data_IF_605868552159
#
_entry.id   IF_605868552159
#
_cell.length_a   1.000
_cell.length_b   1.000
_cell.length_c   1.000
_cell.angle_alpha   90.00
_cell.angle_beta   90.00
_cell.angle_gamma   90.00
#
_symmetry.space_group_name_H-M   'P 1'
#
loop_
_entity.id
_entity.type
_entity.pdbx_description
1 polymer ?
#
# COMPACT_ATOMS: atom_id res chain seq x y z
N UNK A 1 -10.73 -3.30 -1.77
CA UNK A 1 -10.26 -4.29 -1.19
C UNK A 1 -8.64 -4.31 -1.32
N UNK A 2 -7.90 -3.38 -2.22
CA UNK A 2 -6.17 -3.68 -2.16
C UNK A 2 -5.44 -3.19 -1.18
N UNK A 3 -5.98 -1.96 -0.27
CA UNK A 3 -5.28 -1.38 0.79
C UNK A 3 -5.29 -2.30 2.38
N UNK A 4 -6.29 -3.07 2.17
CA UNK A 4 -6.44 -3.81 3.70
C UNK A 4 -5.67 -5.02 3.50
N UNK A 5 -5.60 -5.45 2.21
CA UNK A 5 -4.73 -6.86 1.80
C UNK A 5 -2.88 -6.40 1.95
N UNK A 6 -2.98 -4.97 1.62
CA UNK A 6 -1.62 -4.38 1.96
C UNK A 6 -1.10 -4.40 3.25
N UNK A 7 -1.82 -3.86 4.12
CA UNK A 7 -1.60 -3.79 5.35
C UNK A 7 -1.71 -4.98 6.32
N UNK A 8 -1.91 -5.91 5.92
CA UNK A 8 -1.88 -7.73 6.06
C UNK A 8 -0.41 -8.28 5.82
N UNK A 9 0.22 -7.63 5.03
CA UNK A 9 1.89 -8.56 4.91
C UNK A 9 1.37 -9.89 3.34
N UNK A 10 -0.11 -9.45 3.29
CA UNK A 10 0.58 -10.43 1.89
C UNK A 10 0.99 -10.01 0.95
N UNK A 11 1.48 -10.64 0.32
CA UNK A 11 2.66 -10.37 -0.84
C UNK A 11 2.39 -10.08 -2.30
N UNK A 12 2.19 -8.73 -2.19
CA UNK A 12 1.20 -7.69 -3.39
C UNK A 12 1.93 -8.50 -4.81
N UNK A 13 2.85 -9.14 -5.34
CA UNK A 13 3.29 -9.55 -6.52
C UNK A 13 3.23 -11.10 -6.07
N UNK A 14 2.71 -11.80 -7.16
CA UNK A 14 2.82 -13.74 -7.13
C UNK A 14 4.19 -13.92 -7.51
N UNK A 15 4.87 -13.70 -6.19
CA UNK A 15 6.90 -14.18 -6.19
C UNK A 15 6.07 -15.86 -5.75
N UNK A 16 5.84 -16.40 -7.30
CA UNK A 16 6.26 -17.85 -7.14
C UNK A 16 7.40 -18.43 -6.54
N UNK A 17 6.98 -19.54 -5.72
CA UNK A 17 7.96 -20.12 -4.93
C UNK A 17 9.53 -20.55 -5.96
N UNK A 18 9.06 -20.83 -7.25
CA UNK A 18 9.90 -21.43 -8.04
C UNK A 18 10.10 -19.89 -9.18
N UNK A 19 9.95 -18.86 -9.12
CA UNK A 19 11.00 -18.11 -10.05
C UNK A 19 13.00 -17.85 -9.30
N UNK A 20 13.36 -17.75 -10.73
CA UNK A 20 14.73 -18.22 -10.94
C UNK A 20 15.33 -17.41 -11.19
N UNK A 21 16.29 -16.84 -10.56
CA UNK A 21 17.36 -15.60 -11.12
C UNK A 21 17.52 -16.00 -12.52
N UNK A 22 17.43 -16.80 -13.01
CA UNK A 22 17.64 -17.46 -14.62
C UNK A 22 16.67 -17.01 -15.12
N UNK A 23 15.64 -16.61 -15.11
CA UNK A 23 14.46 -16.65 -15.30
C UNK A 23 13.73 -15.18 -15.16
N UNK A 24 13.54 -14.11 -14.68
CA UNK A 24 13.12 -13.19 -14.01
C UNK A 24 11.86 -12.65 -14.90
N UNK A 25 11.64 -13.26 -15.81
CA UNK A 25 10.32 -12.60 -16.20
C UNK A 25 9.17 -13.63 -16.35
N UNK A 26 9.63 -14.55 -15.88
CA UNK A 26 8.60 -16.31 -15.88
C UNK A 26 7.49 -16.08 -15.05
N UNK A 27 6.50 -16.11 -15.86
CA UNK A 27 5.12 -15.32 -14.94
C UNK A 27 4.48 -14.45 -15.25
N UNK A 28 5.14 -13.14 -15.43
CA UNK A 28 4.80 -11.85 -16.02
C UNK A 28 4.33 -11.49 -17.58
N UNK A 29 5.77 -12.52 -18.30
CA UNK A 29 5.07 -12.91 -19.63
C UNK A 29 3.84 -13.24 -19.97
N UNK A 30 2.92 -13.28 -21.01
CA UNK A 30 1.59 -13.94 -21.26
C UNK A 30 1.70 -14.11 -23.11
N UNK A 31 0.90 -15.08 -23.20
CA UNK A 31 0.87 -16.20 -24.96
C UNK A 31 0.03 -15.16 -25.33
N UNK A 32 0.55 -13.96 -26.85
CA UNK A 32 -0.14 -13.09 -27.32
C UNK A 32 -1.51 -14.17 -28.34
N UNK A 33 -1.48 -14.90 -28.35
CA UNK A 33 -2.39 -16.22 -28.92
C UNK A 33 -3.41 -16.58 -28.07
N UNK A 34 -2.84 -17.16 -26.71
CA UNK A 34 -4.31 -17.59 -25.62
C UNK A 34 -4.25 -16.86 -24.40
N UNK A 35 -3.35 -15.89 -24.22
CA UNK A 35 -3.05 -15.06 -22.94
C UNK A 35 -2.62 -15.60 -21.88
N UNK A 36 -2.06 -16.77 -21.85
CA UNK A 36 -1.65 -17.95 -20.88
C UNK A 36 -0.34 -17.32 -19.97
N UNK A 37 0.52 -17.57 -19.44
CA UNK A 37 1.86 -17.27 -19.00
C UNK A 37 2.73 -17.64 -19.64
N UNK A 38 3.49 -17.10 -19.92
CA UNK A 38 4.87 -17.87 -20.59
C UNK A 38 5.85 -18.85 -19.44
N UNK A 39 6.04 -20.23 -19.80
CA UNK A 39 6.92 -20.87 -19.18
C UNK A 39 8.64 -20.79 -19.63
N UNK A 40 9.32 -21.00 -19.10
CA UNK A 40 10.97 -20.81 -18.99
C UNK A 40 11.35 -22.55 -19.28
N UNK A 41 12.32 -22.14 -20.29
CA UNK A 41 13.18 -23.70 -20.33
C UNK A 41 14.33 -23.34 -20.49
N UNK A 42 15.77 -24.59 -20.02
CA UNK A 42 16.76 -24.69 -20.40
C UNK A 42 17.07 -25.69 -21.81
N UNK A 43 17.32 -25.25 -23.03
CA UNK A 43 16.98 -26.31 -24.41
C UNK A 43 19.11 -26.69 -25.01
N UNK A 44 18.85 -27.82 -25.03
CA UNK A 44 20.54 -28.36 -25.12
C UNK A 44 20.07 -28.38 -26.87
N UNK A 45 21.15 -27.48 -27.39
CA UNK A 45 22.11 -27.44 -28.77
C UNK A 45 22.75 -28.94 -29.00
N UNK A 46 22.86 -28.89 -30.69
CA UNK A 46 23.59 -29.66 -30.82
C UNK A 46 25.05 -29.82 -30.85
N UNK A 47 25.54 -28.82 -30.04
CA UNK A 47 26.88 -28.82 -29.41
C UNK A 47 26.92 -28.93 -28.24
N UNK A 48 25.95 -29.39 -27.38
CA UNK A 48 25.71 -29.69 -26.27
C UNK A 48 25.31 -28.76 -25.12
N UNK A 49 25.89 -27.14 -25.68
CA UNK A 49 25.62 -25.86 -24.73
C UNK A 49 24.19 -25.62 -24.78
N UNK A 50 23.31 -25.67 -23.23
CA UNK A 50 22.11 -25.05 -23.12
C UNK A 50 21.67 -23.96 -23.40
N UNK A 51 20.93 -23.49 -23.71
CA UNK A 51 20.33 -21.90 -24.42
C UNK A 51 18.68 -22.19 -23.76
N UNK A 52 18.70 -20.93 -23.01
CA UNK A 52 17.65 -20.43 -22.13
C UNK A 52 16.58 -19.78 -23.63
N UNK A 53 15.19 -19.85 -22.88
CA UNK A 53 13.89 -19.67 -23.82
C UNK A 53 13.02 -19.67 -22.70
N UNK A 54 12.16 -18.64 -23.25
CA UNK A 54 10.82 -18.23 -22.81
C UNK A 54 10.02 -19.49 -23.49
N UNK A 55 8.60 -19.63 -23.30
CA UNK A 55 7.78 -20.52 -23.81
C UNK A 55 6.48 -20.71 -23.53
N UNK A 56 5.36 -20.95 -24.35
CA UNK A 56 4.17 -21.46 -24.21
C UNK A 56 4.23 -22.68 -24.05
N UNK A 57 3.50 -23.32 -23.05
CA UNK A 57 3.34 -24.93 -23.13
C UNK A 57 1.63 -25.23 -22.91
N UNK A 58 1.12 -24.24 -23.17
CA UNK A 58 -0.50 -24.21 -23.15
C UNK A 58 -0.88 -25.18 -23.81
N UNK A 59 -1.46 -26.29 -23.25
CA UNK A 59 -2.47 -27.47 -24.34
C UNK A 59 -3.75 -26.96 -25.39
N UNK A 60 -3.44 -26.71 -26.63
CA UNK A 60 -4.43 -26.06 -27.57
C UNK A 60 -4.12 -24.99 -27.66
N UNK A 61 -2.86 -23.86 -27.76
CA UNK A 61 -2.36 -22.83 -28.30
C UNK A 61 -1.75 -23.32 -29.74
N UNK A 62 -2.00 -22.31 -30.40
CA UNK A 62 -1.41 -22.23 -31.94
C UNK A 62 0.36 -22.07 -31.90
N UNK A 63 0.55 -21.15 -31.22
CA UNK A 63 2.02 -20.89 -30.68
C UNK A 63 2.76 -21.87 -29.68
N UNK A 64 1.85 -22.98 -28.77
CA UNK A 64 2.61 -23.79 -28.32
C UNK A 64 3.82 -24.28 -28.39
N UNK A 65 5.00 -24.27 -27.74
CA UNK A 65 6.26 -25.22 -27.92
C UNK A 65 7.09 -24.27 -28.68
N UNK A 66 6.48 -23.05 -28.91
CA UNK A 66 7.53 -21.74 -29.75
C UNK A 66 8.31 -21.15 -28.87
N UNK A 67 10.11 -21.06 -29.08
CA UNK A 67 10.47 -21.23 -28.26
C UNK A 67 11.25 -19.75 -28.20
N UNK A 68 11.29 -18.76 -27.66
CA UNK A 68 11.82 -17.60 -27.49
C UNK A 68 12.88 -16.99 -26.79
N UNK A 69 14.33 -16.39 -27.49
CA UNK A 69 14.91 -16.48 -26.78
C UNK A 69 15.13 -15.99 -25.75
N UNK A 70 15.74 -16.07 -24.34
CA UNK A 70 15.62 -15.23 -23.39
C UNK A 70 15.93 -13.80 -23.25
N UNK A 71 17.91 -13.71 -24.07
CA UNK A 71 18.23 -12.79 -23.84
C UNK A 71 17.50 -11.44 -25.17
N UNK A 72 16.57 -12.17 -26.20
CA UNK A 72 15.93 -11.17 -26.81
C UNK A 72 14.63 -10.27 -26.07
N UNK A 73 13.89 -10.97 -25.40
CA UNK A 73 12.85 -10.65 -24.39
C UNK A 73 13.07 -9.81 -23.31
N UNK A 74 14.48 -10.22 -22.62
CA UNK A 74 14.79 -9.50 -21.67
C UNK A 74 15.41 -8.36 -21.87
N UNK A 75 15.94 -8.06 -23.31
CA UNK A 75 16.78 -6.92 -23.77
C UNK A 75 15.24 -5.84 -23.98
N UNK A 76 14.09 -6.65 -25.06
CA UNK A 76 12.93 -6.04 -25.50
C UNK A 76 12.48 -5.31 -24.27
N UNK A 77 12.52 -5.67 -22.74
CA UNK A 77 11.86 -5.50 -21.32
C UNK A 77 12.62 -4.32 -21.04
N UNK A 78 13.55 -4.67 -20.59
CA UNK A 78 15.13 -3.45 -20.33
C UNK A 78 14.86 -2.25 -21.07
N UNK A 79 14.83 -2.35 -22.69
CA UNK A 79 14.41 -0.92 -23.30
C UNK A 79 13.49 -0.44 -23.09
N UNK A 80 12.09 -1.08 -22.88
CA UNK A 80 10.99 -0.33 -22.37
C UNK A 80 11.29 0.04 -21.00
N UNK A 81 12.06 -0.40 -20.12
CA UNK A 81 12.24 0.50 -18.74
C UNK A 81 12.93 1.63 -18.86
N UNK A 82 13.82 1.64 -19.95
CA UNK A 82 14.86 2.71 -20.25
C UNK A 82 13.16 3.74 -20.62
N UNK A 83 12.87 3.64 -21.36
CA UNK A 83 11.12 4.62 -21.42
C UNK A 83 10.45 5.21 -21.01
N UNK A 84 10.40 4.13 -19.60
CA UNK A 84 9.44 4.95 -18.39
C UNK A 84 10.07 5.25 -17.38
N UNK A 85 11.50 5.55 -17.85
CA UNK A 85 12.04 6.55 -16.86
C UNK A 85 11.90 7.90 -16.73
N UNK A 86 11.16 8.80 -15.82
CA UNK A 86 10.85 10.18 -15.94
C UNK A 86 11.84 10.89 -15.68
N UNK A 87 11.59 12.17 -16.53
CA UNK A 87 12.58 13.78 -16.66
C UNK A 87 12.98 13.51 -15.06
N UNK A 88 13.72 14.51 -14.72
CA UNK A 88 14.27 15.25 -13.40
C UNK A 88 13.10 16.18 -12.95
N UNK A 89 12.68 16.77 -14.01
CA UNK A 89 11.33 17.96 -14.01
C UNK A 89 9.96 17.28 -13.40
N UNK A 90 9.50 16.23 -14.15
CA UNK A 90 8.79 15.59 -13.83
C UNK A 90 9.05 14.49 -12.26
N UNK A 91 9.99 13.90 -12.22
CA UNK A 91 10.14 13.26 -10.83
C UNK A 91 10.38 14.16 -9.53
N UNK A 92 10.85 15.44 -9.62
CA UNK A 92 10.75 16.69 -8.75
C UNK A 92 8.89 17.04 -8.30
N UNK A 93 8.33 17.08 -9.81
CA UNK A 93 7.27 17.69 -9.25
C UNK A 93 6.37 16.52 -8.76
N UNK A 94 6.39 15.24 -8.53
CA UNK A 94 5.34 13.73 -8.17
C UNK A 94 6.30 14.08 -7.16
N UNK A 95 7.69 14.22 -6.74
CA UNK A 95 8.44 14.47 -5.67
C UNK A 95 7.52 15.06 -4.09
N UNK A 96 7.36 16.31 -4.97
CA UNK A 96 6.92 17.41 -3.79
C UNK A 96 5.27 17.38 -3.75
N UNK A 97 4.56 16.62 -5.01
CA UNK A 97 3.05 16.15 -4.74
C UNK A 97 3.02 15.27 -3.49
N UNK A 98 3.90 14.02 -3.58
CA UNK A 98 3.66 13.28 -2.61
C UNK A 98 4.22 14.02 -1.22
N UNK A 99 5.08 14.77 -0.84
CA UNK A 99 5.06 15.25 0.52
C UNK A 99 3.78 16.03 0.80
N UNK A 100 3.49 16.97 0.40
CA UNK A 100 2.38 17.41 -0.11
C UNK A 100 1.38 17.08 0.60
N UNK A 101 0.73 15.72 -0.06
CA UNK A 101 0.06 15.08 0.59
C UNK A 101 0.17 14.48 1.27
N UNK A 102 1.41 13.88 2.08
CA UNK A 102 1.37 13.11 2.79
C UNK A 102 1.38 14.18 4.27
N UNK A 103 1.98 15.51 3.98
CA UNK A 103 1.85 16.42 4.87
C UNK A 103 0.00 16.82 5.31
N UNK A 104 -0.63 17.11 4.43
CA UNK A 104 -2.00 17.38 4.52
C UNK A 104 -2.62 16.31 5.03
N UNK A 105 -2.46 15.05 4.68
CA UNK A 105 -3.04 13.75 5.64
C UNK A 105 -2.53 13.96 7.06
N UNK A 106 -1.23 14.10 7.31
CA UNK A 106 -0.63 14.29 8.78
C UNK A 106 -1.38 15.10 9.88
N UNK A 107 -1.68 16.36 8.79
CA UNK A 107 -2.80 17.57 9.38
C UNK A 107 -3.86 16.90 9.72
N UNK A 108 -4.55 16.59 8.57
CA UNK A 108 -5.65 16.00 9.06
C UNK A 108 -6.21 15.46 10.47
N UNK A 109 -5.04 14.12 10.17
CA UNK A 109 -4.95 13.02 11.31
C UNK A 109 -5.02 14.11 12.54
N UNK A 110 -3.74 14.97 12.98
CA UNK A 110 -3.71 15.85 13.86
C UNK A 110 -4.99 16.57 13.87
N UNK A 111 -6.08 17.30 13.34
CA UNK A 111 -7.03 18.00 13.43
C UNK A 111 -8.11 17.37 14.21
N UNK A 112 -8.40 16.19 13.46
CA UNK A 112 -8.98 15.31 13.84
C UNK A 112 -9.08 15.09 15.18
N UNK A 113 -7.93 14.67 15.35
CA UNK A 113 -7.57 14.16 16.89
C UNK A 113 -7.76 15.42 17.81
N UNK A 114 -7.72 16.57 17.44
CA UNK A 114 -7.86 17.84 18.29
C UNK A 114 -9.43 18.12 18.67
N UNK A 115 -10.02 17.82 17.38
CA UNK A 115 -11.09 17.83 17.85
C UNK A 115 -12.10 17.20 18.54
N UNK A 116 -11.69 15.62 18.34
CA UNK A 116 -12.49 14.72 19.52
C UNK A 116 -11.90 14.88 21.24
N UNK A 117 -10.57 15.48 21.08
CA UNK A 117 -10.19 15.90 22.36
C UNK A 117 -10.41 16.99 23.31
N UNK A 118 -11.50 18.11 22.38
CA UNK A 118 -12.13 19.17 22.21
C UNK A 118 -13.73 19.08 22.81
N UNK A 119 -13.99 17.85 21.94
CA UNK A 119 -15.17 17.44 21.61
C UNK A 119 -15.62 16.88 23.31
N UNK A 120 -14.47 15.72 24.05
CA UNK A 120 -14.15 15.12 25.12
C UNK A 120 -14.47 16.29 26.37
N UNK A 121 -13.32 17.58 26.16
CA UNK A 121 -13.25 18.80 27.23
C UNK A 121 -14.67 19.59 27.32
N UNK A 122 -15.48 19.33 26.17
CA UNK A 122 -16.71 19.86 26.16
C UNK A 122 -18.08 19.02 27.08
N UNK A 123 -18.02 17.83 26.40
CA UNK A 123 -19.15 16.72 27.24
C UNK A 123 -18.48 16.49 28.81
N UNK A 124 -16.81 16.88 29.16
CA UNK A 124 -17.10 16.82 30.52
C UNK A 124 -17.13 18.29 31.65
N UNK A 125 -17.21 19.53 30.80
CA UNK A 125 -18.07 20.86 31.52
C UNK A 125 -19.46 20.47 31.75
N UNK A 126 -19.93 19.98 30.93
CA UNK A 126 -21.84 19.98 30.84
C UNK A 126 -22.02 18.94 31.71
N UNK A 127 -20.96 17.85 31.44
CA UNK A 127 -20.98 16.91 33.10
C UNK A 127 -21.18 17.63 34.38
N UNK A 128 -20.09 18.27 34.63
CA UNK A 128 -19.33 18.74 35.87
C UNK A 128 -20.87 20.43 35.75
N UNK A 129 -21.17 21.27 35.07
CA UNK A 129 -22.89 21.41 34.82
C UNK A 129 -24.05 20.84 35.40
N UNK A 130 -24.39 19.68 35.06
CA UNK A 130 -25.46 18.96 35.51
C UNK A 130 -24.55 18.14 36.53
N UNK A 131 -24.29 18.34 37.21
CA UNK A 131 -23.80 17.77 38.51
C UNK A 131 -24.34 18.94 39.90
N UNK A 132 -23.72 20.40 39.40
CA UNK A 132 -23.63 21.12 39.83
C UNK A 132 -25.30 21.63 40.02
N UNK A 133 -26.02 21.45 39.10
CA UNK A 133 -27.51 21.67 39.07
C UNK A 133 -28.06 20.16 40.06
N UNK A 134 -27.74 19.00 39.68
CA UNK A 134 -28.31 17.94 40.33
C UNK A 134 -27.98 18.17 42.48
N UNK A 135 -27.02 18.59 42.44
CA UNK A 135 -26.97 18.77 44.17
C UNK A 135 -27.57 19.61 44.64
N UNK A 136 -27.81 20.68 43.77
CA UNK A 136 -29.48 21.99 44.12
C UNK A 136 -30.91 21.47 44.49
N UNK A 137 -30.62 20.09 43.53
CA UNK A 137 -32.49 19.54 43.20
C UNK A 137 -32.98 19.00 44.34
N UNK A 138 -33.97 19.28 44.42
CA UNK A 138 -34.64 17.93 45.46
C UNK A 138 -35.85 17.06 44.94
N UNK A 139 -35.54 17.58 44.20
CA UNK A 139 -37.40 16.98 43.27
C UNK A 139 -36.57 15.17 42.86
N UNK A 140 -37.23 13.72 42.96
CA UNK A 140 -36.99 12.63 42.99
C UNK A 140 -36.75 12.02 41.73
N UNK A 141 -38.08 12.60 41.00
CA UNK A 141 -38.15 12.59 38.97
C UNK A 141 -37.28 13.31 38.89
N UNK A 142 -36.97 14.77 38.95
CA UNK A 142 -35.84 15.61 38.13
C UNK A 142 -34.52 14.98 38.46
N UNK A 143 -34.47 14.64 39.67
CA UNK A 143 -33.03 13.56 39.72
C UNK A 143 -32.98 12.86 38.87
N UNK A 144 -33.84 11.95 38.46
CA UNK A 144 -33.69 10.33 37.40
C UNK A 144 -33.46 10.77 36.21
N UNK A 145 -34.29 11.93 35.92
CA UNK A 145 -33.90 12.74 34.25
C UNK A 145 -32.26 13.40 34.28
N UNK A 146 -31.84 13.95 35.50
CA UNK A 146 -30.59 13.86 35.69
C UNK A 146 -29.69 12.69 35.49
N UNK A 147 -29.62 11.98 36.25
CA UNK A 147 -28.79 10.67 36.04
C UNK A 147 -28.87 10.31 34.88
N UNK A 148 -29.98 10.12 34.14
CA UNK A 148 -30.01 9.41 33.26
C UNK A 148 -29.48 10.03 31.91
N UNK A 149 -29.37 11.86 31.91
CA UNK A 149 -28.70 12.43 30.66
C UNK A 149 -27.38 12.32 31.31
N UNK A 150 -27.02 12.16 32.72
CA UNK A 150 -24.96 12.00 32.89
C UNK A 150 -24.95 10.83 31.76
N UNK A 151 -25.66 9.94 32.51
CA UNK A 151 -25.51 8.13 31.64
C UNK A 151 -24.94 8.32 30.53
N UNK A 152 -25.69 8.99 29.85
CA UNK A 152 -25.52 9.71 28.26
C UNK A 152 -24.22 10.42 27.54
N UNK A 153 -24.09 11.88 28.61
CA UNK A 153 -23.19 12.24 28.25
C UNK A 153 -21.92 11.68 29.12
N UNK A 154 -21.65 10.51 29.59
CA UNK A 154 -20.01 9.88 30.27
C UNK A 154 -20.11 8.75 28.76
N UNK A 155 -21.35 8.44 28.66
CA UNK A 155 -21.27 7.25 27.01
C UNK A 155 -20.54 8.08 25.99
N UNK A 156 -20.99 9.26 25.85
CA UNK A 156 -20.56 9.97 24.23
C UNK A 156 -19.13 10.72 24.80
N UNK A 157 -18.85 11.08 26.11
CA UNK A 157 -17.59 11.31 26.39
C UNK A 157 -16.52 10.13 26.04
N UNK A 158 -16.93 9.15 26.76
CA UNK A 158 -15.88 7.73 26.67
C UNK A 158 -15.71 7.15 24.91
N UNK A 159 -16.65 7.69 24.29
CA UNK A 159 -16.83 7.33 22.93
C UNK A 159 -15.83 8.45 22.29
N UNK A 160 -15.96 9.52 22.54
CA UNK A 160 -15.12 10.77 22.28
C UNK A 160 -13.07 10.36 22.14
N UNK A 161 -13.07 10.07 23.82
CA UNK A 161 -11.77 9.48 23.67
C UNK A 161 -11.37 8.39 23.46
N UNK A 162 -12.20 7.20 23.38
CA UNK A 162 -11.70 5.83 22.19
C UNK A 162 -11.63 6.46 20.87
N UNK A 163 -12.26 7.43 20.36
CA UNK A 163 -12.09 7.48 18.78
C UNK A 163 -10.99 8.73 18.95
N UNK A 164 -10.42 9.32 19.81
CA UNK A 164 -9.14 10.75 19.68
C UNK A 164 -8.30 9.22 20.15
N UNK A 165 -8.11 8.33 20.79
CA UNK A 165 -7.04 7.52 21.10
C UNK A 165 -6.33 6.21 19.81
N UNK A 166 -7.98 6.29 19.12
CA UNK A 166 -7.95 5.37 17.81
C UNK A 166 -7.74 5.97 16.41
N UNK A 167 -7.35 7.40 16.99
CA UNK A 167 -6.48 8.36 15.97
C UNK A 167 -4.86 7.62 15.37
N UNK A 168 -4.69 7.33 14.88
CA UNK A 168 -3.28 6.46 14.40
C UNK A 168 -2.60 7.46 13.93
N UNK A 169 -1.74 8.58 14.24
CA UNK A 169 -1.12 9.11 13.71
C UNK A 169 0.54 8.21 12.84
N UNK A 170 0.34 8.97 11.63
CA UNK A 170 1.86 8.04 10.84
C UNK A 170 2.82 8.23 11.59
N UNK A 171 3.93 7.13 12.19
CA UNK A 171 4.96 7.01 13.65
C UNK A 171 6.25 7.59 12.25
N UNK A 172 5.89 7.25 11.06
CA UNK A 172 6.72 6.96 10.41
C UNK A 172 7.34 8.69 9.44
N UNK A 173 8.67 8.95 9.33
CA UNK A 173 8.46 10.42 8.33
C UNK A 173 8.24 9.99 6.88
N UNK A 174 8.37 11.10 6.39
CA UNK A 174 7.74 10.82 4.74
C UNK A 174 9.24 10.30 4.18
N UNK A 175 10.41 10.30 4.56
CA UNK A 175 11.79 9.77 4.23
C UNK A 175 11.35 8.30 3.87
N UNK A 176 10.99 7.74 5.32
CA UNK A 176 10.91 6.45 5.98
C UNK A 176 9.65 5.23 4.90
N UNK A 177 8.85 6.09 4.70
CA UNK A 177 7.80 5.82 3.45
C UNK A 177 7.65 5.59 2.26
N UNK A 178 8.62 6.55 1.92
CA UNK A 178 8.18 7.22 0.22
C UNK A 178 9.67 7.52 -0.29
N UNK A 179 10.78 7.42 0.47
CA UNK A 179 12.59 7.30 -0.71
C UNK A 179 12.30 6.06 -1.24
N UNK A 180 12.46 5.45 -0.74
CA UNK A 180 12.42 3.70 -1.58
C UNK A 180 11.50 4.27 -2.64
N UNK A 181 10.17 3.98 -2.33
CA UNK A 181 9.33 4.37 -3.88
C UNK A 181 9.34 4.91 -4.38
N UNK A 182 9.98 6.28 -4.63
CA UNK A 182 10.22 7.01 -5.35
C UNK A 182 12.17 6.43 -6.04
N UNK A 183 13.46 6.36 -5.52
CA UNK A 183 14.16 5.64 -5.78
C UNK A 183 13.96 4.82 -6.74
N UNK A 184 12.89 4.01 -6.50
CA UNK A 184 12.59 3.07 -7.74
C UNK A 184 12.10 3.45 -9.01
N UNK A 185 10.92 4.37 -8.81
CA UNK A 185 10.15 5.11 -9.55
C UNK A 185 11.49 6.14 -10.77
N UNK A 186 12.43 6.34 -10.10
CA UNK A 186 14.11 7.65 -10.60
C UNK A 186 14.09 6.70 -11.68
N UNK A 187 14.62 5.34 -11.76
CA UNK A 187 15.07 4.36 -12.37
C UNK A 187 14.63 3.12 -12.16
N UNK A 188 13.47 2.74 -12.70
CA UNK A 188 13.40 0.85 -12.98
C UNK A 188 14.10 0.16 -13.66
N UNK A 189 15.12 0.44 -14.66
CA UNK A 189 15.99 0.04 -15.79
C UNK A 189 17.28 0.03 -14.74
N UNK A 190 17.60 0.72 -13.70
CA UNK A 190 18.97 0.45 -12.96
C UNK A 190 18.75 -0.84 -12.12
N UNK A 191 17.42 -0.87 -11.07
CA UNK A 191 16.78 -1.82 -10.37
C UNK A 191 16.97 -3.42 -11.63
N UNK A 192 16.68 -3.10 -12.58
CA UNK A 192 16.08 -4.23 -13.23
C UNK A 192 17.85 -4.70 -13.63
N UNK A 193 18.66 -4.18 -14.12
CA UNK A 193 19.99 -4.58 -14.78
C UNK A 193 20.85 -4.92 -12.99
N UNK A 194 20.70 -4.23 -11.79
CA UNK A 194 21.70 -4.68 -10.80
C UNK A 194 20.71 -4.86 -9.64
N UNK A 195 19.64 -5.25 -9.45
CA UNK A 195 18.68 -5.32 -8.38
C UNK A 195 18.37 -6.64 -8.14
N UNK A 196 18.47 -6.86 -6.54
CA UNK A 196 18.15 -8.56 -6.19
C UNK A 196 17.05 -9.15 -6.92
N UNK A 197 16.68 -10.72 -7.06
CA UNK A 197 15.59 -11.35 -7.54
C UNK A 197 14.39 -10.53 -6.96
N UNK A 198 13.92 -10.13 -6.05
CA UNK A 198 13.31 -9.36 -4.58
C UNK A 198 12.88 -7.71 -5.09
N UNK A 199 13.51 -7.53 -6.15
CA UNK A 199 13.53 -5.58 -6.20
C UNK A 199 13.46 -5.56 -7.61
N UNK A 200 13.42 -6.60 -8.34
CA UNK A 200 13.29 -7.18 -9.98
C UNK A 200 11.42 -7.20 -9.68
#
# INVERSE_FOLDING_TARGET
>A
MIIQDRLKGRATAPVRKDISADFPLRGFLICEACGYPLTACWARGRSGKKNPYYLCQHRGCSDKGKSIPREELEQLFGDLLKKLVPTQQTFQLAENMFKAAWEERRLTVLSEKKEWLAKAKRLEKNIDSLIERLVQTSDERIQAAYEKRLAELHQERAIAEEAAASVALPDQSYEEMFEHAMVFLSNPYKIWENGQLQTK
#
